data_IF_963887439688
#
_entry.id   IF_963887439688
#
_cell.length_a   1.000
_cell.length_b   1.000
_cell.length_c   1.000
_cell.angle_alpha   90.00
_cell.angle_beta   90.00
_cell.angle_gamma   90.00
#
_symmetry.space_group_name_H-M   'P 1'
#
loop_
_entity.id
_entity.type
_entity.pdbx_description
1 polymer ?
#
# COMPACT_ATOMS: atom_id res chain seq x y z
N UNK A 1 -10.25 -19.81 -22.21
CA UNK A 1 -9.46 -20.50 -20.83
C UNK A 1 -10.31 -19.66 -19.68
N UNK A 2 -11.06 -20.20 -18.89
CA UNK A 2 -11.20 -19.71 -17.79
C UNK A 2 -10.12 -19.41 -16.95
N UNK A 3 -9.58 -18.51 -15.93
CA UNK A 3 -8.95 -17.95 -15.03
C UNK A 3 -9.87 -18.61 -13.72
N UNK A 4 -9.72 -20.18 -13.80
CA UNK A 4 -10.30 -20.79 -12.31
C UNK A 4 -9.82 -19.79 -10.89
N UNK A 5 -11.19 -18.80 -10.41
CA UNK A 5 -10.55 -18.13 -9.43
C UNK A 5 -10.54 -19.03 -8.70
N UNK A 6 -9.26 -18.87 -7.66
CA UNK A 6 -9.57 -20.12 -6.59
C UNK A 6 -10.27 -19.27 -5.07
N UNK A 7 -11.09 -20.67 -4.50
CA UNK A 7 -11.54 -20.43 -3.44
C UNK A 7 -11.17 -19.35 -2.47
N UNK A 8 -11.26 -18.46 -2.09
CA UNK A 8 -10.72 -17.21 -1.14
C UNK A 8 -11.09 -15.83 -1.99
N UNK A 9 -10.19 -15.77 -3.48
CA UNK A 9 -10.17 -14.98 -3.97
C UNK A 9 -11.80 -14.00 -4.40
N UNK A 10 -11.29 -12.42 -3.83
CA UNK A 10 -12.20 -11.41 -4.63
C UNK A 10 -11.91 -11.36 -6.13
N UNK A 11 -12.62 -10.92 -6.75
CA UNK A 11 -11.95 -10.58 -8.32
C UNK A 11 -12.09 -9.35 -8.04
N UNK A 12 -10.92 -9.01 -8.04
CA UNK A 12 -10.87 -7.68 -8.31
C UNK A 12 -11.60 -6.28 -8.91
N UNK A 13 -12.61 -6.63 -9.70
CA UNK A 13 -14.00 -6.13 -10.61
C UNK A 13 -14.96 -5.61 -9.37
N UNK A 14 -14.87 -6.69 -8.22
CA UNK A 14 -15.88 -6.71 -7.25
C UNK A 14 -15.51 -5.52 -5.87
N UNK A 15 -14.17 -5.33 -5.91
CA UNK A 15 -13.58 -4.27 -4.72
C UNK A 15 -13.60 -3.50 -5.47
N UNK A 16 -13.65 -3.00 -6.74
CA UNK A 16 -13.20 -1.93 -7.42
C UNK A 16 -14.68 -1.11 -7.38
N UNK A 17 -15.61 -2.03 -7.59
CA UNK A 17 -16.69 -1.54 -7.59
C UNK A 17 -17.50 -1.51 -6.24
N UNK A 18 -17.36 -2.04 -4.98
CA UNK A 18 -17.64 -1.37 -3.94
C UNK A 18 -16.75 -0.20 -2.98
N UNK A 19 -15.75 0.07 -3.81
CA UNK A 19 -14.90 1.50 -3.43
C UNK A 19 -14.65 2.37 -4.62
N UNK A 20 -15.72 1.83 -5.67
CA UNK A 20 -15.54 2.53 -7.04
C UNK A 20 -14.72 3.96 -6.81
N UNK A 21 -13.63 4.15 -7.15
CA UNK A 21 -12.75 5.23 -7.61
C UNK A 21 -12.13 5.64 -6.32
N UNK A 22 -11.83 5.01 -5.25
CA UNK A 22 -11.07 5.00 -4.31
C UNK A 22 -9.63 4.10 -3.83
N UNK A 23 -9.63 3.42 -4.61
CA UNK A 23 -8.84 1.99 -4.92
C UNK A 23 -7.82 1.75 -5.93
N UNK A 24 -6.32 1.73 -6.21
CA UNK A 24 -6.06 1.47 -7.47
C UNK A 24 -4.76 0.20 -7.40
N UNK A 25 -4.76 -0.69 -8.33
CA UNK A 25 -3.85 -1.35 -8.58
C UNK A 25 -2.54 -0.84 -8.09
N UNK A 26 -2.13 -2.19 -7.43
CA UNK A 26 -0.54 -1.67 -7.18
C UNK A 26 0.21 -2.60 -7.99
N UNK A 27 1.20 -2.60 -7.84
CA UNK A 27 2.52 -3.16 -9.14
C UNK A 27 2.48 -4.54 -8.59
N UNK A 28 1.70 -5.09 -7.57
CA UNK A 28 1.66 -7.10 -6.84
C UNK A 28 -0.10 -7.18 -7.44
N UNK A 29 -0.15 -8.09 -7.97
CA UNK A 29 -1.25 -8.27 -8.58
C UNK A 29 -2.42 -8.80 -7.78
N UNK A 30 -2.17 -9.21 -6.38
CA UNK A 30 -2.99 -9.30 -5.06
C UNK A 30 -3.10 -8.18 -4.33
N UNK A 31 -2.95 -7.09 -4.63
CA UNK A 31 -2.64 -5.72 -3.52
C UNK A 31 -3.26 -4.74 -4.29
N UNK A 32 -3.94 -3.63 -3.71
CA UNK A 32 -5.08 -3.17 -4.07
C UNK A 32 -5.06 -1.60 -3.22
N UNK A 33 -4.71 -0.50 -3.37
CA UNK A 33 -4.19 0.48 -2.42
C UNK A 33 -5.00 2.19 -2.83
N UNK A 34 -5.61 2.81 -1.34
CA UNK A 34 -6.07 4.02 -1.67
C UNK A 34 -5.00 4.78 -3.03
N UNK A 35 -5.96 5.41 -3.55
CA UNK A 35 -5.06 6.52 -4.62
C UNK A 35 -5.15 7.55 -3.69
N UNK A 36 -3.81 7.95 -4.16
CA UNK A 36 -3.03 9.13 -3.78
C UNK A 36 -3.47 10.25 -4.56
N UNK A 37 -3.43 11.53 -3.92
CA UNK A 37 -3.66 12.69 -4.40
C UNK A 37 -2.69 13.48 -5.21
N UNK A 38 -3.19 14.29 -6.48
CA UNK A 38 -1.98 14.00 -7.14
C UNK A 38 -0.83 15.50 -6.88
N UNK A 39 -0.97 15.83 -6.06
CA UNK A 39 -0.37 16.97 -5.69
C UNK A 39 -0.62 17.12 -3.87
N UNK A 40 0.23 17.31 -3.12
CA UNK A 40 0.22 16.74 -1.50
C UNK A 40 1.01 18.00 -1.02
N UNK A 41 0.96 18.42 0.39
CA UNK A 41 1.99 19.09 1.29
C UNK A 41 2.81 17.95 1.98
N UNK A 42 3.91 18.22 1.69
CA UNK A 42 4.85 17.38 2.73
C UNK A 42 4.54 17.03 4.18
N UNK A 43 4.71 16.35 4.81
CA UNK A 43 4.39 16.28 6.06
C UNK A 43 2.81 16.32 6.51
N UNK A 44 1.88 17.07 5.64
CA UNK A 44 0.20 16.78 6.25
C UNK A 44 -0.46 15.43 6.28
N UNK A 45 -1.13 15.19 6.82
CA UNK A 45 -2.15 14.07 6.97
C UNK A 45 -3.08 14.31 5.87
N UNK A 46 -2.86 12.63 5.11
CA UNK A 46 -3.64 12.89 3.06
C UNK A 46 -5.03 12.96 4.12
N UNK A 47 -5.53 13.64 2.76
CA UNK A 47 -7.45 13.65 3.02
C UNK A 47 -8.06 12.60 3.32
N UNK A 48 -7.72 11.41 2.91
CA UNK A 48 -7.81 9.87 3.12
C UNK A 48 -7.40 9.28 3.95
N UNK A 49 -7.51 8.40 4.91
CA UNK A 49 -7.10 7.50 5.25
C UNK A 49 -6.34 6.46 4.28
N UNK A 50 -4.82 6.03 4.08
CA UNK A 50 -4.71 5.22 3.19
C UNK A 50 -5.13 3.68 3.44
N UNK A 51 -5.36 2.95 2.59
CA UNK A 51 -5.71 1.37 2.87
C UNK A 51 -4.99 -0.06 1.74
N UNK A 52 -4.17 -0.26 2.23
CA UNK A 52 -4.17 -1.78 1.29
C UNK A 52 -5.33 -2.72 1.48
N UNK A 53 -5.45 -3.34 0.64
CA UNK A 53 -6.39 -4.15 0.46
C UNK A 53 -5.30 -5.70 -0.39
N UNK A 54 -6.06 -6.66 0.56
CA UNK A 54 -5.48 -8.16 0.00
C UNK A 54 -7.05 -8.72 -0.84
N UNK A 55 -6.88 -8.97 -2.53
CA UNK A 55 -7.82 -9.50 -3.05
C UNK A 55 -7.77 -11.03 -2.97
N UNK A 56 -6.54 -11.59 -2.54
CA UNK A 56 -6.41 -13.25 -1.74
C UNK A 56 -6.49 -13.37 -0.41
N UNK A 57 -6.33 -14.41 0.30
CA UNK A 57 -5.87 -14.49 1.79
C UNK A 57 -4.73 -14.16 2.20
N UNK A 58 -5.07 -13.12 3.49
CA UNK A 58 -3.59 -13.14 4.22
C UNK A 58 -4.12 -13.25 5.74
N UNK A 59 -3.38 -13.77 6.65
CA UNK A 59 -3.06 -13.75 7.78
C UNK A 59 -3.59 -12.24 8.40
N UNK A 60 -4.80 -12.17 9.44
CA UNK A 60 -5.13 -10.89 10.25
C UNK A 60 -3.34 -10.93 10.91
N UNK A 61 -3.02 -10.17 11.50
CA UNK A 61 -1.64 -9.34 12.00
C UNK A 61 -0.41 -9.43 11.09
N UNK A 62 -0.45 -9.67 10.25
CA UNK A 62 0.57 -9.57 9.09
C UNK A 62 0.93 -8.15 8.68
N UNK A 63 2.48 -8.28 8.73
CA UNK A 63 2.79 -6.39 8.73
C UNK A 63 2.91 -5.91 7.38
N UNK A 64 2.50 -4.61 7.10
CA UNK A 64 2.33 -4.11 5.77
C UNK A 64 2.99 -3.24 5.86
N UNK A 65 4.14 -2.89 5.18
CA UNK A 65 5.01 -1.84 5.19
C UNK A 65 4.92 -0.85 3.90
N UNK A 66 5.07 0.17 3.96
CA UNK A 66 5.03 1.08 2.40
C UNK A 66 6.09 1.95 2.47
N UNK A 67 7.08 1.68 1.28
CA UNK A 67 8.12 2.53 0.86
C UNK A 67 7.78 3.34 -0.36
N UNK A 68 8.06 4.66 -0.70
CA UNK A 68 7.85 5.61 -1.85
C UNK A 68 9.25 5.76 -2.47
N UNK A 69 9.34 6.02 -3.53
CA UNK A 69 10.22 6.40 -3.85
C UNK A 69 10.43 7.42 -5.38
N UNK A 70 11.10 8.34 -5.83
CA UNK A 70 10.89 8.89 -7.32
C UNK A 70 12.30 8.86 -7.72
N UNK A 71 12.69 9.49 -9.03
CA UNK A 71 13.71 9.55 -9.54
C UNK A 71 15.05 10.13 -8.94
N UNK A 72 14.67 11.28 -8.28
CA UNK A 72 15.33 11.99 -7.10
C UNK A 72 15.98 11.30 -5.87
N UNK A 73 14.97 10.68 -5.63
CA UNK A 73 14.83 9.99 -3.98
C UNK A 73 14.47 8.77 -4.12
N UNK A 74 15.10 7.85 -3.81
CA UNK A 74 15.36 6.47 -4.33
C UNK A 74 14.44 5.87 -3.04
N UNK A 75 14.47 6.56 -2.08
CA UNK A 75 14.21 5.96 -0.29
C UNK A 75 13.46 7.45 0.43
N UNK A 76 12.51 7.52 -0.32
CA UNK A 76 11.64 8.94 0.80
C UNK A 76 11.50 8.43 1.75
N UNK A 77 11.62 9.35 2.57
CA UNK A 77 10.64 9.40 4.44
C UNK A 77 9.29 9.50 4.05
N UNK A 78 8.79 8.19 4.87
CA UNK A 78 7.58 8.08 5.20
C UNK A 78 7.14 8.14 6.98
N UNK A 79 6.26 8.90 7.36
CA UNK A 79 5.92 8.86 8.27
C UNK A 79 4.73 7.67 8.77
N UNK A 80 4.46 6.78 9.73
CA UNK A 80 3.51 6.02 9.72
C UNK A 80 3.26 4.93 8.64
N UNK A 81 4.73 4.56 8.24
CA UNK A 81 4.39 3.81 6.97
C UNK A 81 4.24 2.06 7.65
N UNK A 82 3.61 2.05 8.59
CA UNK A 82 3.46 0.27 9.07
C UNK A 82 2.57 0.30 9.56
N UNK A 83 1.18 -0.73 8.91
CA UNK A 83 -0.15 -1.04 9.46
C UNK A 83 -0.10 -2.50 9.58
N UNK A 84 -1.05 -3.02 9.81
CA UNK A 84 -1.17 -4.47 10.46
C UNK A 84 -2.57 -4.52 9.55
N UNK A 85 -2.51 -6.50 8.58
CA UNK A 85 -3.68 -6.56 7.92
C UNK A 85 -4.62 -7.07 8.57
N UNK A 86 -6.14 -6.65 9.03
CA UNK A 86 -7.16 -7.08 9.28
C UNK A 86 -8.17 -7.22 8.59
N UNK A 87 -8.99 -8.39 8.35
CA UNK A 87 -9.98 -8.81 7.95
C UNK A 87 -9.28 -8.01 6.03
N UNK A 88 -8.66 -8.40 5.52
CA UNK A 88 -7.71 -8.23 4.56
C UNK A 88 -7.34 -6.80 4.18
N UNK A 89 -7.85 -6.09 5.09
CA UNK A 89 -7.63 -5.03 4.83
C UNK A 89 -6.79 -3.78 5.57
N UNK A 90 -5.48 -3.47 5.72
CA UNK A 90 -4.54 -2.43 6.50
C UNK A 90 -4.50 -1.49 6.08
N UNK A 91 -4.93 -0.82 7.18
CA UNK A 91 -5.29 0.51 7.58
C UNK A 91 -4.42 1.31 7.97
N UNK A 92 -3.69 2.51 7.26
CA UNK A 92 -2.35 3.31 7.89
C UNK A 92 -2.81 4.42 8.41
N UNK A 93 -2.66 4.55 10.41
CA UNK A 93 -2.88 5.83 10.71
C UNK A 93 -2.19 7.11 10.44
N UNK A 94 -2.77 7.68 9.87
CA UNK A 94 -1.78 8.58 9.83
C UNK A 94 -0.85 8.80 8.55
N UNK A 95 -0.62 8.37 7.84
CA UNK A 95 0.23 7.76 6.65
C UNK A 95 0.91 9.30 6.17
N UNK A 96 2.09 9.80 6.64
CA UNK A 96 2.68 11.19 5.53
C UNK A 96 4.22 10.87 4.85
N UNK A 97 3.70 11.56 3.91
CA UNK A 97 4.86 11.36 2.77
C UNK A 97 6.34 12.81 3.24
N UNK A 98 7.48 12.73 4.09
CA UNK A 98 7.50 13.89 4.14
C UNK A 98 8.65 14.12 3.52
N UNK A 99 9.31 13.52 2.70
CA UNK A 99 10.23 13.31 1.04
C UNK A 99 9.38 14.41 0.97
N UNK A 100 10.46 15.16 -1.05
CA UNK A 100 9.52 15.70 -1.66
C UNK A 100 10.17 14.98 -2.92
N UNK A 101 9.08 15.49 -3.46
CA UNK A 101 8.98 15.05 -5.04
C UNK A 101 10.08 15.45 -6.24
N UNK A 102 10.75 16.47 -5.43
CA UNK A 102 11.87 17.09 -6.70
C UNK A 102 11.40 18.10 -7.40
N UNK A 103 11.83 19.21 -7.78
CA UNK A 103 11.23 20.32 -8.12
C UNK A 103 11.53 20.29 -9.99
N UNK A 104 10.67 19.10 -10.92
CA UNK A 104 11.30 19.06 -12.18
C UNK A 104 11.10 20.56 -13.02
N UNK A 105 11.99 21.11 -14.05
CA UNK A 105 11.19 22.45 -14.66
C UNK A 105 10.54 22.17 -15.96
N UNK A 106 9.07 21.41 -15.54
CA UNK A 106 8.05 21.17 -16.40
C UNK A 106 6.86 20.86 -15.17
N UNK A 107 5.50 21.39 -15.43
CA UNK A 107 3.92 21.23 -14.60
C UNK A 107 4.49 19.72 -14.61
N UNK A 108 5.41 18.93 -14.10
CA UNK A 108 4.97 17.37 -13.87
C UNK A 108 5.17 17.21 -12.54
N UNK A 109 4.37 16.98 -11.63
CA UNK A 109 4.13 16.51 -10.36
C UNK A 109 5.22 15.09 -10.52
N UNK A 110 6.13 14.92 -10.02
CA UNK A 110 7.30 13.82 -10.13
C UNK A 110 6.54 13.04 -9.06
N UNK A 111 5.97 11.96 -10.03
CA UNK A 111 5.10 10.75 -9.00
C UNK A 111 5.92 9.95 -8.26
N UNK A 112 5.34 9.71 -6.96
CA UNK A 112 6.03 8.93 -6.33
C UNK A 112 5.85 7.13 -7.01
N UNK A 113 6.73 6.73 -6.81
CA UNK A 113 6.47 4.64 -7.24
C UNK A 113 6.05 4.45 -5.60
N UNK A 114 5.20 4.49 -5.09
CA UNK A 114 4.59 3.49 -4.35
C UNK A 114 5.07 2.11 -4.08
N UNK A 115 5.59 1.72 -3.54
CA UNK A 115 5.97 -0.07 -3.31
C UNK A 115 5.40 -0.30 -1.74
N UNK A 116 4.48 -1.28 -2.18
CA UNK A 116 3.61 -2.00 -0.73
C UNK A 116 4.56 -3.15 -0.52
N UNK A 117 5.39 -3.48 0.82
CA UNK A 117 5.68 -4.53 0.85
C UNK A 117 5.09 -5.33 2.05
N UNK A 118 4.70 -6.43 1.73
CA UNK A 118 3.77 -7.12 2.61
C UNK A 118 5.07 -8.36 2.99
N UNK A 119 5.35 -7.84 4.06
CA UNK A 119 6.00 -8.97 5.16
C UNK A 119 5.05 -10.29 5.39
N UNK A 120 4.98 -11.27 5.52
CA UNK A 120 4.27 -12.25 6.40
C UNK A 120 5.78 -12.25 7.20
N UNK A 121 5.92 -12.19 8.44
CA UNK A 121 6.83 -12.86 9.52
C UNK A 121 6.62 -14.17 9.60
N UNK A 122 7.58 -14.87 8.67
CA UNK A 122 7.33 -16.24 9.60
C UNK A 122 7.85 -16.08 10.61
N UNK A 123 7.54 -15.78 11.72
CA UNK A 123 8.16 -15.69 13.52
C UNK A 123 8.88 -17.28 13.50
N UNK A 124 10.04 -16.51 14.16
CA UNK A 124 11.07 -17.55 14.78
C UNK A 124 10.34 -17.17 16.01
N UNK A 125 9.81 -18.68 16.41
CA UNK A 125 9.45 -18.31 17.94
C UNK A 125 10.77 -18.35 18.73
N UNK A 126 10.65 -17.88 19.62
CA UNK A 126 11.88 -17.76 20.55
C UNK A 126 11.90 -19.49 21.61
N UNK A 127 10.78 -20.24 21.64
CA UNK A 127 10.61 -21.56 21.80
C UNK A 127 11.07 -22.72 20.93
N UNK A 128 11.16 -21.86 19.47
CA UNK A 128 12.12 -22.91 18.68
C UNK A 128 13.59 -23.21 18.70
N UNK A 129 14.44 -21.92 19.51
CA UNK A 129 15.34 -22.07 19.75
C UNK A 129 15.88 -23.53 20.40
N UNK A 130 16.56 -24.72 19.63
CA UNK A 130 16.69 -25.90 21.08
C UNK A 130 17.74 -25.31 21.90
#
# INVERSE_FOLDING_TARGET
>A
MASECLPGERTLDSVLKEHAGELINTGSPNFVCTVLPTHWRSNKTLPVTFKVVCLGEVKDGTKVSITAGNDENYCSEIRNSVAYMKNRVAKFNDLRFVGRSGRGESNKSSRYFLRVLVTQWQGFDLRDVP
#
